data_IF_376782716319
#
_entry.id   IF_376782716319
#
_cell.length_a   1.000
_cell.length_b   1.000
_cell.length_c   1.000
_cell.angle_alpha   90.00
_cell.angle_beta   90.00
_cell.angle_gamma   90.00
#
_symmetry.space_group_name_H-M   'P 1'
#
loop_
_entity.id
_entity.type
_entity.pdbx_description
1 polymer ?
#
# COMPACT_ATOMS: atom_id res chain seq x y z
N UNK A 1 -15.05 -18.97 20.10
CA UNK A 1 -15.94 -18.22 19.40
C UNK A 1 -15.18 -16.96 18.60
N UNK A 2 -14.66 -18.04 17.49
CA UNK A 2 -14.35 -16.32 16.48
C UNK A 2 -14.05 -17.53 14.90
N UNK A 3 -14.05 -18.24 14.76
CA UNK A 3 -14.58 -19.51 13.38
C UNK A 3 -15.80 -18.50 12.43
N UNK A 4 -16.79 -17.86 13.35
CA UNK A 4 -17.87 -17.26 12.49
C UNK A 4 -17.94 -15.97 11.71
N UNK A 5 -16.67 -15.59 12.20
CA UNK A 5 -16.20 -14.33 11.76
C UNK A 5 -15.63 -14.00 10.16
N UNK A 6 -14.74 -15.36 10.31
CA UNK A 6 -13.82 -15.87 9.37
C UNK A 6 -15.16 -16.29 8.36
N UNK A 7 -15.74 -17.06 7.93
CA UNK A 7 -16.55 -17.47 7.34
C UNK A 7 -17.29 -16.86 6.58
N UNK A 8 -18.12 -15.44 7.44
CA UNK A 8 -19.09 -14.67 6.47
C UNK A 8 -17.72 -13.64 5.69
N UNK A 9 -16.45 -13.38 5.64
CA UNK A 9 -15.97 -12.59 4.59
C UNK A 9 -15.76 -13.31 3.57
N UNK A 10 -15.60 -15.19 3.66
CA UNK A 10 -15.30 -15.85 2.39
C UNK A 10 -16.12 -16.56 1.46
N UNK A 11 -17.60 -16.42 2.17
CA UNK A 11 -19.19 -17.55 1.90
C UNK A 11 -19.78 -15.97 1.33
N UNK A 12 -19.70 -15.34 0.04
CA UNK A 12 -20.60 -15.07 -0.57
C UNK A 12 -20.30 -14.79 -2.08
N UNK A 13 -20.47 -15.90 -3.05
CA UNK A 13 -20.38 -15.81 -4.26
C UNK A 13 -21.23 -16.72 -5.20
N UNK A 14 -22.43 -16.81 -5.04
CA UNK A 14 -22.73 -17.60 -5.87
C UNK A 14 -24.39 -17.03 -6.23
N UNK A 15 -25.07 -16.41 -6.71
CA UNK A 15 -25.87 -16.85 -8.35
C UNK A 15 -26.21 -15.18 -8.89
N UNK A 16 -26.64 -16.00 -10.15
CA UNK A 16 -26.63 -15.67 -11.46
C UNK A 16 -28.24 -15.01 -11.58
N UNK A 17 -28.60 -13.27 -12.29
CA UNK A 17 -29.36 -12.89 -12.47
C UNK A 17 -29.44 -11.93 -13.39
N UNK A 18 -29.78 -11.90 -14.90
CA UNK A 18 -29.43 -10.82 -15.43
C UNK A 18 -30.26 -10.07 -15.52
N UNK A 19 -30.51 -8.44 -15.46
CA UNK A 19 -31.18 -7.45 -15.58
C UNK A 19 -30.17 -6.07 -15.74
N UNK A 20 -30.27 -5.56 -17.02
CA UNK A 20 -29.77 -4.64 -16.87
C UNK A 20 -30.70 -3.30 -16.73
N UNK A 21 -30.62 -2.55 -16.05
CA UNK A 21 -30.77 -0.56 -16.12
C UNK A 21 -29.79 -0.08 -15.39
N UNK A 22 -29.94 1.03 -15.85
CA UNK A 22 -28.81 2.19 -15.74
C UNK A 22 -28.81 2.48 -14.36
N UNK A 23 -27.83 3.05 -13.48
CA UNK A 23 -27.53 4.02 -12.61
C UNK A 23 -26.57 3.23 -11.70
N UNK A 24 -25.25 4.02 -11.39
CA UNK A 24 -24.55 4.49 -10.54
C UNK A 24 -23.43 3.44 -11.06
N UNK A 25 -21.96 3.91 -11.13
CA UNK A 25 -21.12 3.60 -11.15
C UNK A 25 -20.51 3.57 -9.82
N UNK A 26 -20.33 1.58 -8.78
CA UNK A 26 -19.92 1.60 -7.89
C UNK A 26 -18.51 2.47 -7.74
N UNK A 27 -18.58 3.82 -6.99
CA UNK A 27 -17.18 4.08 -6.15
C UNK A 27 -16.53 2.80 -5.26
N UNK A 28 -15.69 1.99 -6.46
CA UNK A 28 -14.62 1.12 -5.88
C UNK A 28 -14.12 1.83 -4.63
N UNK A 29 -14.91 1.23 -3.61
CA UNK A 29 -14.44 1.49 -2.12
C UNK A 29 -12.95 0.51 -1.59
N UNK A 30 -11.91 1.33 -1.83
CA UNK A 30 -10.70 0.93 -1.79
C UNK A 30 -10.11 0.58 -0.46
N UNK A 31 -10.02 -0.70 -0.36
CA UNK A 31 -9.46 -1.18 1.55
C UNK A 31 -8.23 -2.29 0.65
N UNK A 32 -7.29 -2.46 0.86
CA UNK A 32 -5.89 -3.32 0.91
C UNK A 32 -4.91 -2.84 0.20
N UNK A 33 -4.85 -1.88 -0.20
CA UNK A 33 -3.98 -0.79 0.64
C UNK A 33 -4.48 -0.53 2.49
N UNK A 34 -4.23 -0.83 3.31
CA UNK A 34 -5.45 -0.28 4.44
C UNK A 34 -5.48 -0.90 6.04
N UNK A 35 -4.34 -1.64 6.32
CA UNK A 35 -3.89 -2.20 7.38
C UNK A 35 -2.59 -1.86 8.35
N UNK A 36 -2.94 -1.58 9.31
CA UNK A 36 -1.75 -1.15 10.30
C UNK A 36 -1.00 -2.22 10.73
N UNK A 37 -0.06 -2.46 9.43
CA UNK A 37 1.09 -3.37 10.06
C UNK A 37 2.16 -2.80 10.25
N UNK A 38 2.50 -1.08 10.64
CA UNK A 38 3.53 -0.60 11.12
C UNK A 38 3.89 -1.32 12.34
N UNK A 39 5.45 -1.66 12.41
CA UNK A 39 5.89 -2.42 13.28
C UNK A 39 5.79 -1.96 14.74
N UNK A 40 5.89 -0.48 14.58
CA UNK A 40 5.71 0.63 16.12
C UNK A 40 4.22 0.53 16.69
N UNK A 41 3.35 -0.06 15.99
CA UNK A 41 1.87 -0.03 16.23
C UNK A 41 1.39 -0.06 18.19
N UNK A 42 0.96 0.81 18.36
CA UNK A 42 0.74 1.08 19.99
C UNK A 42 2.33 1.71 20.77
N UNK A 43 3.42 2.11 19.94
CA UNK A 43 4.28 2.69 20.44
C UNK A 43 4.82 3.50 20.03
N UNK A 44 4.82 4.59 21.09
CA UNK A 44 5.03 6.44 20.96
C UNK A 44 6.10 7.06 21.93
N UNK A 45 6.77 7.84 20.91
CA UNK A 45 7.41 8.86 21.74
C UNK A 45 9.00 8.00 21.98
N UNK A 46 9.57 6.69 21.14
CA UNK A 46 10.32 6.26 21.00
C UNK A 46 11.10 6.52 19.59
N UNK A 47 12.09 6.49 19.53
CA UNK A 47 13.17 7.36 18.41
C UNK A 47 12.96 5.50 17.58
N UNK A 48 12.72 5.62 16.51
CA UNK A 48 12.53 4.93 15.41
C UNK A 48 14.26 4.71 14.57
N UNK A 49 14.70 3.60 14.15
CA UNK A 49 15.46 3.65 12.88
C UNK A 49 15.44 4.62 12.01
N UNK A 50 14.80 5.23 11.88
CA UNK A 50 14.39 5.92 10.53
C UNK A 50 14.75 7.24 10.99
N UNK A 51 15.05 7.49 12.26
CA UNK A 51 14.89 9.00 12.88
C UNK A 51 13.38 9.52 13.23
N UNK A 52 12.98 9.06 13.30
CA UNK A 52 11.53 9.97 14.06
C UNK A 52 10.75 9.11 15.03
N UNK A 53 10.06 9.97 15.76
CA UNK A 53 9.39 9.18 16.82
C UNK A 53 8.27 8.71 16.34
N UNK A 54 8.49 7.50 17.17
CA UNK A 54 7.05 6.40 16.64
C UNK A 54 5.59 6.77 17.51
N UNK A 55 4.87 6.27 16.23
CA UNK A 55 3.37 6.76 17.00
C UNK A 55 3.03 8.68 15.60
N UNK A 56 3.92 8.90 15.40
CA UNK A 56 3.40 9.92 14.86
C UNK A 56 3.86 10.04 12.78
N UNK A 57 3.17 10.86 12.62
CA UNK A 57 3.29 10.69 10.80
C UNK A 57 4.45 10.51 10.03
N UNK A 58 5.46 10.89 10.27
CA UNK A 58 7.06 11.09 9.81
C UNK A 58 7.09 9.86 9.95
N UNK A 59 6.92 8.97 11.43
CA UNK A 59 7.54 7.68 11.55
C UNK A 59 6.74 6.34 10.26
N UNK A 60 5.72 7.02 10.38
CA UNK A 60 4.46 5.81 9.33
C UNK A 60 4.72 6.18 8.18
N UNK A 61 5.36 7.71 7.70
CA UNK A 61 5.79 7.87 6.46
C UNK A 61 6.85 6.84 5.99
N UNK A 62 8.25 6.82 7.06
CA UNK A 62 9.33 7.05 6.74
C UNK A 62 9.18 4.63 6.34
N UNK A 63 8.49 4.77 7.57
CA UNK A 63 8.34 3.37 6.99
C UNK A 63 7.62 2.64 5.94
N UNK A 64 6.81 3.54 5.81
CA UNK A 64 6.23 3.04 4.14
C UNK A 64 7.27 3.23 2.80
N UNK A 65 8.17 4.42 2.88
CA UNK A 65 8.83 4.96 2.34
C UNK A 65 9.81 3.71 2.49
N UNK A 66 10.16 3.12 3.66
CA UNK A 66 11.39 2.12 3.50
C UNK A 66 11.36 0.65 2.63
N UNK A 67 9.59 0.65 2.80
CA UNK A 67 9.38 -0.39 2.19
C UNK A 67 9.51 -0.34 0.44
N UNK A 68 9.41 0.69 0.25
CA UNK A 68 9.29 0.68 -1.17
C UNK A 68 11.34 1.22 -1.58
N UNK A 69 12.23 0.77 -0.55
CA UNK A 69 13.32 1.23 -0.78
C UNK A 69 14.57 2.21 -0.59
N UNK A 70 13.44 3.48 -0.25
CA UNK A 70 14.03 4.83 0.29
C UNK A 70 13.77 4.68 1.43
N UNK A 71 15.18 4.51 2.32
CA UNK A 71 15.38 4.56 3.59
C UNK A 71 16.40 5.59 4.23
N UNK A 72 15.58 6.48 5.19
CA UNK A 72 15.64 7.37 5.93
C UNK A 72 16.79 7.10 7.30
N UNK A 73 17.92 7.32 7.04
CA UNK A 73 18.90 7.28 8.44
C UNK A 73 19.51 8.39 9.10
N UNK A 74 18.41 8.46 10.50
CA UNK A 74 18.20 9.76 11.30
C UNK A 74 17.65 11.09 10.55
N UNK A 75 16.89 10.47 10.05
CA UNK A 75 15.87 11.68 9.34
C UNK A 75 16.26 12.12 8.04
N UNK A 76 17.62 11.58 8.12
CA UNK A 76 19.06 12.47 6.77
C UNK A 76 18.27 11.11 5.18
N UNK A 77 18.22 11.83 4.42
CA UNK A 77 18.08 10.99 3.05
C UNK A 77 18.72 11.70 1.72
N UNK A 78 19.75 10.76 1.61
CA UNK A 78 20.12 11.48 0.37
C UNK A 78 19.69 11.40 -0.99
N UNK A 79 19.10 12.48 -2.00
CA UNK A 79 18.40 12.43 -2.59
C UNK A 79 19.21 11.87 -4.09
N UNK A 80 18.41 11.90 -5.75
CA UNK A 80 19.34 11.46 -7.21
C UNK A 80 19.86 12.65 -7.47
N UNK A 81 19.99 13.79 -7.03
CA UNK A 81 20.90 14.69 -7.53
C UNK A 81 22.44 14.84 -6.49
N UNK A 82 22.55 13.55 -5.54
CA UNK A 82 23.75 12.98 -4.15
C UNK A 82 23.78 13.58 -3.32
N UNK A 83 22.87 15.05 -3.31
CA UNK A 83 22.88 16.26 -1.64
C UNK A 83 22.10 15.05 -1.05
N UNK A 84 21.80 15.47 0.60
CA UNK A 84 21.57 14.65 1.54
C UNK A 84 20.61 16.32 2.18
N UNK A 85 19.45 15.65 2.47
CA UNK A 85 18.52 16.76 3.10
C UNK A 85 17.76 16.29 4.67
N UNK A 86 17.77 17.08 5.82
CA UNK A 86 17.20 16.39 6.76
C UNK A 86 15.26 16.83 6.73
N UNK A 87 14.77 15.84 6.96
CA UNK A 87 13.35 15.78 7.03
C UNK A 87 12.82 15.41 8.65
N UNK A 88 12.50 16.70 8.75
CA UNK A 88 12.11 17.06 9.99
C UNK A 88 10.48 17.35 10.14
N UNK A 89 9.45 17.75 10.72
CA UNK A 89 8.25 18.10 11.08
C UNK A 89 7.74 17.97 9.45
N UNK A 90 6.28 16.88 9.35
CA UNK A 90 5.98 16.56 8.17
C UNK A 90 6.01 18.05 7.41
N UNK A 91 5.23 19.34 7.51
CA UNK A 91 5.34 20.09 7.06
C UNK A 91 6.43 20.29 6.37
N UNK A 92 7.23 20.18 6.37
CA UNK A 92 8.92 20.59 5.72
C UNK A 92 9.33 19.43 4.46
N UNK A 93 8.82 18.54 4.63
CA UNK A 93 9.50 17.32 3.52
C UNK A 93 9.41 17.29 2.51
N UNK A 94 8.33 18.65 1.87
CA UNK A 94 7.77 18.39 0.42
C UNK A 94 9.15 20.16 0.25
N UNK A 95 9.84 20.46 0.79
CA UNK A 95 11.12 21.47 0.79
C UNK A 95 12.50 20.87 0.81
N UNK A 96 12.54 19.73 1.68
CA UNK A 96 13.05 18.93 1.73
C UNK A 96 13.64 18.23 0.69
N UNK A 97 12.22 17.25 0.33
CA UNK A 97 12.59 16.42 -0.86
C UNK A 97 13.10 17.48 -2.36
N UNK A 98 12.39 18.73 -2.19
CA UNK A 98 13.11 19.08 -4.02
C UNK A 98 14.20 19.83 -3.30
N UNK A 99 15.22 19.88 -2.51
CA UNK A 99 16.39 20.36 -2.24
C UNK A 99 17.29 19.24 -2.94
N UNK A 100 17.29 18.13 -2.66
CA UNK A 100 17.92 16.66 -2.74
C UNK A 100 17.04 15.99 -4.21
N UNK A 101 16.44 17.17 -4.98
CA UNK A 101 16.07 16.58 -6.07
C UNK A 101 15.16 15.41 -6.76
N UNK A 102 13.93 15.46 -5.49
CA UNK A 102 12.93 14.77 -5.54
C UNK A 102 12.22 15.33 -6.52
N UNK A 103 11.03 15.31 -7.23
CA UNK A 103 9.79 15.55 -7.89
C UNK A 103 8.98 16.26 -6.61
N UNK A 104 8.36 17.17 -6.40
CA UNK A 104 7.22 17.87 -5.93
C UNK A 104 6.30 18.52 -6.50
N UNK A 105 5.23 18.20 -6.74
CA UNK A 105 3.92 19.15 -7.78
C UNK A 105 2.18 18.37 -6.92
N UNK A 106 1.66 18.87 -7.66
CA UNK A 106 0.52 18.12 -7.68
C UNK A 106 -0.61 17.22 -7.50
N UNK A 107 0.49 16.33 -8.03
CA UNK A 107 -0.12 15.08 -8.82
C UNK A 107 0.07 14.18 -7.72
N UNK A 108 -1.28 13.55 -7.58
CA UNK A 108 -0.85 12.21 -6.22
C UNK A 108 -0.71 10.82 -7.52
N UNK A 109 0.44 10.66 -6.82
CA UNK A 109 0.77 9.39 -7.59
C UNK A 109 0.69 7.84 -6.65
N UNK A 110 0.46 6.74 -6.84
CA UNK A 110 1.27 5.32 -5.68
C UNK A 110 2.07 5.41 -5.29
N UNK A 111 2.64 5.31 -4.28
CA UNK A 111 4.02 5.45 -3.47
C UNK A 111 4.63 7.03 -3.08
N UNK A 112 4.03 8.21 -3.99
CA UNK A 112 4.22 9.29 -3.03
C UNK A 112 3.52 9.96 -2.09
N UNK A 113 4.31 10.86 -1.40
CA UNK A 113 4.18 10.93 -0.03
C UNK A 113 3.22 12.70 -0.02
N UNK A 114 1.76 12.70 0.29
CA UNK A 114 0.99 14.06 0.47
C UNK A 114 1.67 15.00 1.81
N UNK A 115 1.63 15.93 1.42
CA UNK A 115 2.17 17.12 2.35
C UNK A 115 1.25 18.03 2.78
N UNK A 116 0.89 18.21 4.20
CA UNK A 116 0.27 19.69 4.59
C UNK A 116 1.50 20.38 5.12
N UNK A 117 1.31 21.98 5.10
CA UNK A 117 2.14 22.52 5.82
C UNK A 117 1.47 22.97 7.04
N UNK A 118 2.42 23.92 8.24
CA UNK A 118 1.80 23.93 9.17
C UNK A 118 0.01 24.53 9.41
N UNK A 119 -0.94 24.29 9.54
CA UNK A 119 -2.17 24.89 9.62
C UNK A 119 -3.13 24.23 8.47
N UNK A 120 -2.51 23.90 7.47
CA UNK A 120 -3.73 23.53 5.83
C UNK A 120 -4.35 22.46 6.27
N UNK A 121 -5.65 22.65 5.78
CA UNK A 121 -6.50 21.41 6.12
C UNK A 121 -7.06 20.73 7.35
N UNK A 122 -6.56 21.42 8.26
CA UNK A 122 -6.46 21.16 9.43
C UNK A 122 -5.43 20.04 10.59
N UNK A 123 -4.00 20.56 9.39
CA UNK A 123 -2.88 20.22 9.65
C UNK A 123 -2.35 20.74 11.39
N UNK A 124 -1.82 20.22 12.08
CA UNK A 124 -0.94 20.63 13.40
C UNK A 124 -0.02 22.01 13.26
N UNK A 125 0.37 22.56 13.96
CA UNK A 125 1.63 23.93 13.43
C UNK A 125 2.98 22.96 12.96
N UNK A 126 3.21 21.75 13.46
CA UNK A 126 4.21 20.76 12.47
C UNK A 126 4.07 20.73 10.89
N UNK A 127 2.79 20.89 10.59
CA UNK A 127 2.22 20.05 9.61
C UNK A 127 1.73 18.66 9.03
N UNK A 128 2.26 17.85 8.27
CA UNK A 128 1.42 16.67 8.16
C UNK A 128 1.73 15.68 6.50
N UNK A 129 2.12 14.49 6.72
CA UNK A 129 2.50 13.66 5.88
C UNK A 129 1.74 12.80 5.96
N UNK A 130 1.20 11.66 4.82
CA UNK A 130 0.62 10.74 4.33
C UNK A 130 0.85 10.10 2.98
N UNK A 131 0.97 8.72 3.18
CA UNK A 131 1.74 7.81 2.12
C UNK A 131 0.56 7.55 1.44
N UNK A 132 0.32 7.87 -0.15
CA UNK A 132 -0.83 7.53 -1.11
C UNK A 132 -0.17 6.02 -1.18
N UNK A 133 -1.05 5.84 -1.00
CA UNK A 133 -1.89 4.45 -1.00
C UNK A 133 -2.15 3.77 -2.40
N UNK A 134 -3.40 4.24 -2.75
CA UNK A 134 -4.14 4.44 -4.33
C UNK A 134 -4.58 6.01 -4.50
N UNK A 135 -4.87 5.62 -5.89
CA UNK A 135 -5.32 7.29 -6.63
C UNK A 135 -6.59 6.74 -7.04
N UNK A 136 -7.97 7.54 -6.79
CA UNK A 136 -9.28 6.96 -6.94
C UNK A 136 -9.31 7.45 -8.42
N UNK A 137 -10.74 7.35 -9.02
CA UNK A 137 -11.25 7.65 -10.34
C UNK A 137 -11.16 8.71 -10.94
N UNK A 138 -11.49 10.14 -9.74
CA UNK A 138 -11.64 11.23 -10.06
C UNK A 138 -10.06 12.20 -9.67
N UNK A 139 -8.56 11.37 -9.65
CA UNK A 139 -7.65 11.56 -9.47
C UNK A 139 -7.73 12.09 -7.91
N UNK A 140 -8.31 11.66 -6.58
CA UNK A 140 -7.66 11.80 -5.49
C UNK A 140 -7.22 11.07 -4.97
N UNK A 141 -6.35 11.39 -3.73
CA UNK A 141 -5.41 10.09 -3.02
C UNK A 141 -6.51 9.25 -2.72
N UNK A 142 -5.99 8.56 -1.92
CA UNK A 142 -6.56 7.84 -0.87
C UNK A 142 -5.43 7.85 -0.42
N UNK A 143 -4.93 7.87 0.75
CA UNK A 143 -4.15 8.34 1.56
C UNK A 143 -4.08 6.76 3.15
N UNK A 144 -2.58 6.81 3.86
CA UNK A 144 -2.75 5.88 4.59
C UNK A 144 -1.75 6.93 5.35
N UNK A 145 -2.22 6.75 7.28
CA UNK A 145 -1.83 7.99 7.92
C UNK A 145 -1.62 7.15 9.27
N UNK A 146 -0.49 8.34 10.11
CA UNK A 146 -0.81 8.21 11.24
C UNK A 146 -1.07 9.52 11.86
N UNK A 147 -1.65 9.37 13.12
CA UNK A 147 -2.15 10.58 13.86
C UNK A 147 -3.02 12.03 12.83
N UNK A 148 -3.70 11.39 12.32
CA UNK A 148 -4.49 12.66 11.32
C UNK A 148 -5.81 12.77 12.27
N UNK A 149 -6.69 11.69 11.83
CA UNK A 149 -8.19 11.38 11.97
C UNK A 149 -7.81 11.06 13.75
N UNK A 150 -6.81 10.22 14.15
CA UNK A 150 -6.87 9.53 15.15
C UNK A 150 -5.49 9.94 16.01
N UNK A 151 -5.21 10.71 17.23
CA UNK A 151 -4.71 11.06 17.83
C UNK A 151 -3.36 9.45 17.67
N UNK A 152 -2.21 9.24 17.72
CA UNK A 152 -1.24 8.54 17.71
C UNK A 152 -1.59 7.04 17.15
N UNK A 153 -2.29 7.21 15.88
CA UNK A 153 -3.04 5.57 15.53
C UNK A 153 -3.29 6.14 14.08
N UNK A 154 -3.47 4.82 13.42
CA UNK A 154 -3.61 4.65 11.90
C UNK A 154 -4.96 5.11 11.32
N UNK A 155 -4.86 5.88 10.29
CA UNK A 155 -6.37 5.70 9.56
C UNK A 155 -6.11 6.19 8.12
N UNK A 156 -7.31 5.99 7.97
CA UNK A 156 -7.19 6.38 6.21
C UNK A 156 -7.91 7.19 5.53
N UNK A 157 -7.87 7.70 4.42
CA UNK A 157 -8.69 8.94 3.94
C UNK A 157 -8.35 9.18 2.62
N UNK A 158 -10.01 9.43 2.10
CA UNK A 158 -9.50 10.23 0.80
C UNK A 158 -9.44 11.76 0.82
N UNK A 159 -8.48 12.21 0.10
CA UNK A 159 -7.94 13.60 0.19
C UNK A 159 -7.40 14.01 -1.10
N UNK A 160 -6.95 15.61 -1.36
CA UNK A 160 -6.46 15.95 -2.07
C UNK A 160 -5.53 17.36 -1.27
N UNK A 161 -4.36 16.45 -1.03
CA UNK A 161 -2.92 17.65 -0.56
C UNK A 161 -2.59 18.93 -1.62
N UNK A 162 -2.03 19.75 -1.50
CA UNK A 162 -1.42 20.83 -1.87
C UNK A 162 0.11 20.15 -3.28
N UNK A 163 0.31 19.23 -2.64
CA UNK A 163 1.84 18.48 -2.58
C UNK A 163 2.11 17.24 -2.19
N UNK A 164 2.42 16.53 -3.44
CA UNK A 164 2.95 15.27 -3.25
C UNK A 164 4.55 15.19 -3.74
N UNK A 165 5.36 14.33 -2.89
CA UNK A 165 6.92 14.40 -3.16
C UNK A 165 6.74 12.88 -3.93
N UNK A 166 7.50 12.76 -4.80
CA UNK A 166 7.79 11.19 -5.70
C UNK A 166 9.34 11.06 -5.35
N UNK A 167 9.03 10.03 -4.49
CA UNK A 167 10.28 9.26 -4.24
C UNK A 167 10.55 7.99 -4.75
N UNK A 168 9.42 7.11 -5.12
CA UNK A 168 9.85 5.81 -6.36
C UNK A 168 9.28 6.83 -7.81
N UNK A 169 10.48 6.74 -8.33
CA UNK A 169 10.39 7.27 -9.93
C UNK A 169 8.88 7.50 -10.51
N UNK A 170 8.04 8.68 -10.89
CA UNK A 170 7.44 9.15 -11.99
C UNK A 170 7.48 8.22 -12.87
N UNK A 171 8.05 7.19 -13.38
CA UNK A 171 8.03 6.91 -14.87
C UNK A 171 7.57 5.29 -14.38
N UNK A 172 6.66 5.06 -14.40
CA UNK A 172 6.06 4.02 -15.47
C UNK A 172 4.88 4.77 -16.25
N UNK A 173 5.26 5.23 -17.40
CA UNK A 173 3.88 5.01 -18.79
C UNK A 173 3.98 3.74 -19.01
N UNK A 174 3.17 3.09 -18.50
CA UNK A 174 2.75 1.34 -18.59
C UNK A 174 3.36 1.19 -20.31
N UNK A 175 4.10 0.42 -19.92
CA UNK A 175 4.85 -0.17 -21.11
C UNK A 175 3.65 -1.08 -21.86
N UNK A 176 3.22 -0.74 -22.74
CA UNK A 176 2.30 -1.35 -23.44
C UNK A 176 3.32 -2.04 -24.21
N UNK A 177 3.85 -3.03 -23.74
CA UNK A 177 4.75 -4.29 -25.37
C UNK A 177 3.43 -4.65 -25.69
N UNK A 178 3.90 -4.88 -27.10
CA UNK A 178 3.35 -5.53 -28.09
C UNK A 178 2.31 -6.87 -27.43
N UNK A 179 1.41 -7.12 -27.65
CA UNK A 179 0.40 -8.19 -26.92
C UNK A 179 1.05 -9.59 -27.61
N UNK A 180 1.86 -10.31 -26.67
CA UNK A 180 2.49 -11.58 -26.90
C UNK A 180 1.03 -12.54 -26.50
N UNK A 181 0.69 -13.25 -27.98
CA UNK A 181 0.44 -14.20 -28.14
C UNK A 181 -0.58 -14.73 -26.70
N UNK A 182 -1.65 -14.84 -26.30
CA UNK A 182 -2.01 -14.91 -25.11
C UNK A 182 -1.60 -16.64 -24.62
N UNK A 183 -0.88 -16.69 -23.79
CA UNK A 183 -0.38 -17.82 -23.05
C UNK A 183 -1.12 -17.82 -21.95
N UNK A 184 -1.86 -19.37 -21.99
CA UNK A 184 -2.88 -19.54 -20.57
C UNK A 184 -2.26 -19.45 -20.26
N UNK A 185 -2.55 -18.95 -18.94
CA UNK A 185 -2.15 -18.35 -17.89
C UNK A 185 -1.86 -19.46 -16.27
N UNK A 186 -0.58 -19.57 -16.13
CA UNK A 186 0.08 -20.21 -15.75
C UNK A 186 -0.88 -20.30 -14.14
N UNK A 187 -1.31 -21.41 -13.34
CA UNK A 187 -1.85 -21.19 -12.42
C UNK A 187 -3.30 -21.20 -12.07
N UNK A 188 -3.78 -21.26 -11.41
CA UNK A 188 -5.20 -21.41 -10.83
C UNK A 188 -5.80 -20.12 -10.59
N UNK A 189 -7.26 -20.00 -11.14
CA UNK A 189 -7.58 -18.89 -10.98
C UNK A 189 -8.15 -18.12 -9.33
N UNK A 190 -8.35 -17.13 -9.26
CA UNK A 190 -8.60 -16.73 -8.01
C UNK A 190 -9.29 -15.03 -8.09
N UNK A 191 -9.54 -14.64 -7.24
CA UNK A 191 -9.50 -13.06 -7.30
C UNK A 191 -9.39 -12.44 -6.04
N UNK A 192 -8.41 -11.20 -5.97
CA UNK A 192 -8.23 -10.49 -4.85
C UNK A 192 -9.68 -10.12 -4.32
N UNK A 193 -9.14 -10.44 -2.57
CA UNK A 193 -10.83 -10.37 -1.67
C UNK A 193 -10.49 -8.75 -1.06
N UNK A 194 -9.24 -7.59 -1.68
CA UNK A 194 -9.33 -6.36 -1.11
C UNK A 194 -8.03 -5.95 -2.52
N UNK A 195 -7.74 -4.56 -2.37
CA UNK A 195 -6.58 -3.91 -2.99
C UNK A 195 -5.82 -4.63 -2.49
N UNK A 196 -4.71 -5.10 -3.37
CA UNK A 196 -3.06 -5.82 -2.30
C UNK A 196 -1.60 -5.48 -3.41
N UNK A 197 -0.88 -5.15 -2.29
CA UNK A 197 0.67 -4.51 -3.04
C UNK A 197 1.38 -5.98 -3.69
N UNK A 198 1.64 -6.16 -4.93
CA UNK A 198 2.32 -7.24 -5.44
C UNK A 198 3.26 -6.51 -5.05
N UNK A 199 4.16 -7.78 -4.43
CA UNK A 199 5.40 -7.65 -4.27
C UNK A 199 6.48 -8.18 -4.63
N UNK A 200 8.05 -8.37 -5.15
CA UNK A 200 8.96 -8.86 -5.67
C UNK A 200 9.30 -10.52 -4.79
N UNK A 201 8.85 -10.12 -3.87
CA UNK A 201 9.37 -11.97 -2.76
C UNK A 201 7.89 -11.59 -1.65
N UNK A 202 7.92 -12.73 -1.31
CA UNK A 202 6.78 -13.16 0.06
C UNK A 202 6.81 -12.83 1.44
N UNK A 203 7.21 -11.57 1.00
CA UNK A 203 7.10 -10.32 2.53
C UNK A 203 7.33 -9.11 2.26
N UNK A 204 6.74 -8.25 3.55
CA UNK A 204 6.29 -7.16 3.17
C UNK A 204 7.83 -5.73 3.38
N UNK A 205 9.17 -6.98 3.67
CA UNK A 205 10.15 -6.12 3.37
C UNK A 205 10.50 -6.21 1.91
N UNK A 206 10.19 -6.62 0.97
CA UNK A 206 10.40 -6.87 -0.31
C UNK A 206 9.44 -5.62 -1.04
N UNK A 207 10.21 -5.19 -1.69
CA UNK A 207 9.84 -4.35 -2.92
C UNK A 207 8.28 -4.41 -3.38
N UNK A 208 7.76 -3.35 -3.16
CA UNK A 208 6.12 -3.24 -4.16
C UNK A 208 6.29 -3.57 -5.65
N UNK A 209 6.66 -3.97 -6.24
CA UNK A 209 6.08 -4.24 -7.77
C UNK A 209 4.94 -3.72 -8.77
N UNK A 210 3.93 -3.67 -7.57
CA UNK A 210 2.61 -3.18 -8.39
C UNK A 210 1.49 -3.24 -7.23
N UNK A 211 0.20 -2.69 -7.20
CA UNK A 211 -0.88 -2.45 -6.88
C UNK A 211 -2.34 -3.01 -7.43
N UNK A 212 -2.85 -4.50 -6.86
CA UNK A 212 -3.99 -5.18 -7.76
C UNK A 212 -5.10 -4.13 -7.14
N UNK A 213 -6.32 -3.91 -7.36
CA UNK A 213 -7.74 -3.50 -6.98
C UNK A 213 -8.25 -4.86 -6.93
N UNK A 214 -9.11 -4.40 -5.72
CA UNK A 214 -10.03 -5.66 -5.27
C UNK A 214 -10.95 -5.97 -6.31
N UNK A 215 -11.21 -7.25 -6.37
CA UNK A 215 -12.14 -8.29 -6.90
C UNK A 215 -11.40 -8.68 -8.30
N UNK A 216 -10.75 -8.02 -8.60
CA UNK A 216 -9.11 -8.19 -9.70
C UNK A 216 -9.26 -10.11 -9.98
N UNK A 217 -9.57 -10.61 -10.66
CA UNK A 217 -8.72 -11.86 -11.21
C UNK A 217 -7.03 -11.93 -11.06
N UNK A 218 -6.99 -12.96 -10.45
CA UNK A 218 -5.13 -13.33 -10.27
C UNK A 218 -5.01 -14.77 -10.97
N UNK A 219 -4.15 -15.19 -11.17
CA UNK A 219 -3.90 -16.32 -11.23
C UNK A 219 -2.30 -16.50 -10.42
N UNK A 220 -2.69 -17.88 -9.06
CA UNK A 220 -1.97 -18.27 -8.13
C UNK A 220 -1.17 -19.71 -9.05
N UNK A 221 0.03 -19.73 -8.60
CA UNK A 221 0.78 -20.64 -9.09
C UNK A 221 1.44 -21.17 -8.15
N UNK A 222 1.75 -21.12 -7.13
CA UNK A 222 2.07 -21.74 -5.80
C UNK A 222 1.19 -20.91 -4.48
N UNK A 223 1.83 -21.56 -2.96
CA UNK A 223 2.00 -20.82 -1.84
C UNK A 223 3.12 -21.21 -1.22
N UNK A 224 3.19 -19.54 -0.29
CA UNK A 224 4.55 -19.99 0.87
C UNK A 224 4.38 -19.79 1.53
N UNK A 225 5.18 -19.84 2.54
CA UNK A 225 5.13 -19.43 4.17
C UNK A 225 6.26 -18.73 4.19
N UNK A 226 6.05 -17.87 4.61
CA UNK A 226 6.97 -16.47 4.93
C UNK A 226 6.97 -16.30 6.29
N UNK A 227 7.68 -15.72 6.82
CA UNK A 227 8.25 -15.23 8.44
C UNK A 227 6.93 -13.52 8.44
N UNK A 228 6.99 -13.14 6.97
CA UNK A 228 6.14 -11.88 7.03
C UNK A 228 4.28 -12.14 7.19
N UNK A 229 3.89 -12.24 8.56
CA UNK A 229 2.65 -12.55 8.79
C UNK A 229 1.45 -11.29 8.78
N UNK A 230 0.91 -10.74 7.94
CA UNK A 230 -0.46 -10.04 7.63
C UNK A 230 -1.36 -10.89 8.21
N UNK A 231 -2.10 -10.01 8.87
CA UNK A 231 -3.64 -10.56 9.79
C UNK A 231 -3.80 -11.87 10.19
N UNK A 232 -2.29 -12.12 10.68
CA UNK A 232 -2.51 -13.33 11.20
C UNK A 232 -1.76 -14.80 10.49
N UNK A 233 -2.16 -14.39 9.04
CA UNK A 233 -1.48 -15.52 7.68
C UNK A 233 -0.22 -15.35 7.68
N UNK A 234 0.42 -16.11 7.80
CA UNK A 234 1.89 -15.71 7.28
C UNK A 234 2.15 -16.61 6.08
N UNK A 235 1.31 -17.12 5.10
CA UNK A 235 1.10 -17.68 3.76
C UNK A 235 1.21 -16.12 2.33
N UNK A 236 1.53 -16.40 1.42
CA UNK A 236 2.08 -15.79 0.56
C UNK A 236 1.37 -16.58 -1.18
N UNK A 237 0.89 -15.72 -1.81
CA UNK A 237 0.72 -16.66 -3.22
C UNK A 237 1.30 -15.52 -3.88
N UNK A 238 2.11 -17.15 -4.73
CA UNK A 238 3.08 -16.69 -6.09
C UNK A 238 2.11 -16.33 -7.31
N UNK A 239 1.79 -15.26 -8.28
CA UNK A 239 1.16 -14.96 -9.31
C UNK A 239 1.98 -15.50 -10.08
N UNK A 240 1.14 -15.42 -11.34
CA UNK A 240 1.85 -15.76 -12.93
C UNK A 240 3.08 -15.16 -13.33
N UNK A 241 2.94 -13.71 -12.79
CA UNK A 241 3.87 -12.75 -13.00
C UNK A 241 5.22 -12.97 -12.92
N UNK A 242 5.63 -13.90 -11.42
CA UNK A 242 6.76 -13.79 -10.38
C UNK A 242 5.89 -13.24 -9.40
N UNK A 243 5.12 -12.09 -9.40
CA UNK A 243 4.78 -11.33 -8.09
C UNK A 243 4.53 -11.82 -7.19
N UNK A 244 4.67 -11.52 -5.67
CA UNK A 244 3.70 -12.10 -4.63
C UNK A 244 2.76 -10.81 -4.13
N UNK A 245 1.87 -11.72 -3.39
CA UNK A 245 0.64 -10.98 -2.56
C UNK A 245 0.32 -11.89 -1.43
N UNK A 246 -0.22 -11.46 -0.38
CA UNK A 246 -0.64 -12.22 0.73
C UNK A 246 -1.95 -12.82 0.49
N UNK A 247 -2.08 -13.87 1.56
CA UNK A 247 -2.59 -15.13 0.95
C UNK A 247 -4.05 -14.76 2.21
N UNK A 248 -4.18 -13.80 2.61
CA UNK A 248 -4.95 -12.84 3.40
C UNK A 248 -5.95 -12.08 2.19
N UNK A 249 -5.97 -11.77 1.62
CA UNK A 249 -5.99 -10.72 0.56
C UNK A 249 -6.68 -11.43 -1.11
N UNK A 250 -6.63 -12.35 -0.80
CA UNK A 250 -7.40 -13.64 -2.08
C UNK A 250 -8.45 -14.42 -1.48
N UNK A 251 -9.09 -14.86 -2.66
CA UNK A 251 -10.48 -15.78 -2.77
C UNK A 251 -9.79 -17.00 -2.28
N UNK A 252 -8.50 -17.30 -1.30
CA UNK A 252 -8.32 -18.80 -1.41
C UNK A 252 -9.10 -19.49 -0.55
N UNK A 253 -9.29 -20.79 0.21
CA UNK A 253 -10.35 -20.94 0.59
C UNK A 253 -9.81 -21.27 2.26
N UNK A 254 -8.56 -21.85 2.04
CA UNK A 254 -7.52 -21.99 3.38
C UNK A 254 -7.43 -20.37 4.40
N UNK A 255 -6.72 -20.26 5.61
CA UNK A 255 -6.41 -19.65 6.12
C UNK A 255 -5.18 -20.30 7.19
N UNK A 256 -4.15 -19.47 6.93
CA UNK A 256 -2.50 -19.38 7.88
C UNK A 256 -2.32 -21.26 7.75
N UNK A 257 -2.61 -21.18 6.36
CA UNK A 257 -2.43 -23.14 5.81
C UNK A 257 -2.07 -22.82 4.22
N UNK A 258 -1.45 -23.50 3.98
CA UNK A 258 -1.83 -23.95 2.37
C UNK A 258 -3.46 -24.40 2.19
N UNK A 259 -3.66 -23.81 0.91
CA UNK A 259 -5.16 -23.87 0.23
C UNK A 259 -4.98 -25.19 -0.57
N UNK A 260 -6.17 -26.28 -0.23
CA UNK A 260 -6.14 -27.54 -1.37
C UNK A 260 -6.33 -26.83 -2.21
N UNK A 261 -5.34 -28.10 -3.37
CA UNK A 261 -5.12 -27.73 -4.66
C UNK A 261 -4.67 -26.92 -5.30
N UNK A 262 -3.64 -26.11 -4.25
CA UNK A 262 -2.36 -25.00 -4.45
C UNK A 262 -1.36 -25.83 -4.52
N UNK A 263 -0.47 -25.76 -5.54
CA UNK A 263 0.93 -26.43 -5.09
C UNK A 263 1.83 -25.66 -4.25
N UNK A 264 2.85 -26.29 -3.90
CA UNK A 264 3.95 -25.06 -2.62
C UNK A 264 4.87 -24.75 -3.38
N UNK A 265 5.63 -23.31 -3.04
CA UNK A 265 6.60 -23.35 -3.38
C UNK A 265 7.26 -23.35 -2.15
#
# INVERSE_FOLDING_TARGET
>A
MDRDRFSLRKALSALMGATVLLLGIPALTVSAAGIDDYPYRGTSNLLDRWGFYTGYCTSFAAFRLSQEGVVLHGATLQGPNGKSAFFGNGGTWDAAAASIGYVVDAHPTVGSVAVWHGGEDGAWSGGHVAYVMAVDGAGNAVVEEYNWSNYLRYGQRTTQARRYIHFVGAATRPVVLPPKAPAVPAGHPYRTTDVVRQRSGPATWYRTVGIIAAGQRIMIVCQVRSGSVINGTGIWDRLSNGSYVTDYYTSTPAFNRFSPGLPRC
#
